data_IF_357459665005
#
_entry.id   IF_357459665005
#
_cell.length_a   1.000
_cell.length_b   1.000
_cell.length_c   1.000
_cell.angle_alpha   90.00
_cell.angle_beta   90.00
_cell.angle_gamma   90.00
#
_symmetry.space_group_name_H-M   'P 1'
#
loop_
_entity.id
_entity.type
_entity.pdbx_description
1 polymer ?
#
# COMPACT_ATOMS: atom_id res chain seq x y z
N UNK A 1 11.00 -10.39 -14.29
CA UNK A 1 11.90 -8.94 -13.61
C UNK A 1 13.43 -9.38 -12.84
N UNK A 2 14.47 -8.79 -13.10
CA UNK A 2 16.11 -8.84 -12.34
C UNK A 2 15.46 -8.36 -11.14
N UNK A 3 15.73 -9.65 -9.87
CA UNK A 3 15.76 -9.29 -8.48
C UNK A 3 17.33 -9.06 -7.99
N UNK A 4 17.03 -7.31 -7.21
CA UNK A 4 17.75 -6.78 -6.73
C UNK A 4 18.31 -7.37 -5.31
N UNK A 5 19.70 -7.78 -6.00
CA UNK A 5 20.55 -8.44 -4.70
C UNK A 5 20.76 -7.81 -3.43
N UNK A 6 20.26 -7.67 -2.70
CA UNK A 6 20.25 -6.66 -1.03
C UNK A 6 21.54 -7.48 -0.15
N UNK A 7 22.27 -6.99 0.44
CA UNK A 7 23.26 -7.09 1.72
C UNK A 7 22.77 -6.79 3.03
N UNK A 8 23.53 -7.08 3.91
CA UNK A 8 22.90 -7.24 5.52
C UNK A 8 22.68 -5.63 5.49
N UNK A 9 23.77 -4.74 4.69
CA UNK A 9 23.98 -2.89 5.25
C UNK A 9 22.60 -2.72 4.18
N UNK A 10 22.25 -2.87 3.30
CA UNK A 10 21.19 -2.14 2.55
C UNK A 10 19.64 -2.79 3.59
N UNK A 11 20.12 -4.03 4.13
CA UNK A 11 18.30 -4.20 4.68
C UNK A 11 18.24 -3.19 6.27
N UNK A 12 19.60 -2.97 6.41
CA UNK A 12 19.24 -2.12 7.85
C UNK A 12 19.13 -0.67 7.32
N UNK A 13 19.74 0.49 6.20
CA UNK A 13 19.08 1.29 5.44
C UNK A 13 17.71 1.49 5.03
N UNK A 14 17.38 0.27 4.68
CA UNK A 14 16.21 -0.19 4.02
C UNK A 14 15.53 0.34 5.32
N UNK A 15 15.41 -0.51 6.81
CA UNK A 15 14.72 -0.52 7.88
C UNK A 15 14.56 1.27 8.69
N UNK A 16 15.83 1.76 8.62
CA UNK A 16 15.70 2.88 9.20
C UNK A 16 15.01 3.96 8.14
N UNK A 17 14.71 3.83 7.32
CA UNK A 17 13.95 4.91 6.31
C UNK A 17 12.89 4.62 6.25
N UNK A 18 12.46 3.03 6.44
CA UNK A 18 11.15 3.01 6.51
C UNK A 18 10.50 3.59 8.07
N UNK A 19 11.09 3.14 8.92
CA UNK A 19 10.77 4.49 10.31
C UNK A 19 10.66 5.76 10.51
N UNK A 20 12.11 6.29 10.12
CA UNK A 20 12.71 7.51 9.69
C UNK A 20 13.04 8.20 8.60
N UNK A 21 11.55 8.39 7.60
CA UNK A 21 11.46 8.90 5.88
C UNK A 21 12.52 9.66 5.77
N UNK A 22 12.74 11.20 6.91
CA UNK A 22 13.10 12.18 6.67
C UNK A 22 14.29 12.68 7.60
N UNK A 23 14.74 11.11 8.21
CA UNK A 23 16.47 11.25 8.62
C UNK A 23 17.29 11.64 7.72
N UNK A 24 18.55 12.51 8.67
CA UNK A 24 19.47 12.76 7.45
C UNK A 24 20.53 12.04 7.58
N UNK A 25 20.95 12.46 5.82
CA UNK A 25 22.50 11.39 5.35
C UNK A 25 23.17 10.64 6.53
N UNK A 26 23.47 11.64 7.56
CA UNK A 26 24.88 11.62 8.47
C UNK A 26 24.33 10.79 9.69
N UNK A 27 22.73 11.22 10.39
CA UNK A 27 22.06 10.09 11.19
C UNK A 27 21.87 8.89 10.30
N UNK A 28 21.61 8.41 9.10
CA UNK A 28 21.02 6.90 8.72
C UNK A 28 22.49 6.83 8.96
N UNK A 29 23.79 7.47 8.06
CA UNK A 29 24.99 6.43 8.22
C UNK A 29 25.49 5.96 9.82
N UNK A 30 25.18 6.70 10.21
CA UNK A 30 25.64 6.53 11.98
C UNK A 30 25.20 5.21 12.40
N UNK A 31 23.57 5.29 11.83
CA UNK A 31 22.55 4.01 12.42
C UNK A 31 23.07 3.08 11.80
N UNK A 32 23.27 2.98 10.57
CA UNK A 32 23.71 1.86 9.81
C UNK A 32 25.24 0.90 10.06
N UNK A 33 26.34 2.25 10.83
CA UNK A 33 27.84 1.85 10.86
C UNK A 33 28.28 2.12 10.02
N UNK A 34 28.40 3.10 9.17
CA UNK A 34 28.72 3.69 7.70
C UNK A 34 29.12 5.02 7.53
N UNK A 35 30.29 5.49 6.97
CA UNK A 35 30.54 6.64 6.60
C UNK A 35 29.86 7.02 5.83
N UNK A 36 28.87 8.43 5.78
CA UNK A 36 28.04 9.40 5.16
C UNK A 36 28.31 9.38 3.34
N UNK A 37 29.67 8.53 2.63
CA UNK A 37 30.00 8.91 1.46
C UNK A 37 29.15 7.37 1.15
N UNK A 38 30.02 6.24 1.38
CA UNK A 38 29.30 4.58 0.81
C UNK A 38 27.78 4.74 1.10
N UNK A 39 27.23 4.98 2.65
CA UNK A 39 26.62 5.17 3.03
C UNK A 39 25.15 5.12 1.75
N UNK A 40 25.49 6.98 1.50
CA UNK A 40 24.73 7.49 0.16
C UNK A 40 24.44 7.03 -1.11
N UNK A 41 26.06 6.56 -1.58
CA UNK A 41 26.25 5.78 -2.86
C UNK A 41 24.66 4.50 -2.70
N UNK A 42 24.99 3.88 -1.24
CA UNK A 42 24.25 2.48 -1.21
C UNK A 42 22.34 3.00 -1.53
N UNK A 43 22.48 4.01 -0.78
CA UNK A 43 20.94 4.65 -0.78
C UNK A 43 20.56 4.59 -2.08
N UNK A 44 21.22 5.80 -2.67
CA UNK A 44 20.92 5.86 -3.95
C UNK A 44 21.00 4.92 -5.26
N UNK A 45 21.34 4.19 -5.08
CA UNK A 45 21.35 2.64 -5.63
C UNK A 45 20.20 2.15 -5.45
N UNK A 46 19.45 1.60 -4.01
CA UNK A 46 18.12 1.61 -3.64
C UNK A 46 17.03 1.96 -4.13
N UNK A 47 17.38 3.44 -4.42
CA UNK A 47 16.53 4.52 -5.41
C UNK A 47 16.00 4.03 -6.85
N UNK A 48 16.92 4.32 -7.46
CA UNK A 48 17.86 4.31 -8.86
C UNK A 48 17.16 2.47 -9.35
N UNK A 49 16.98 1.15 -8.39
CA UNK A 49 16.78 0.26 -9.03
C UNK A 49 15.36 0.04 -8.36
N UNK A 50 14.13 1.20 -7.67
CA UNK A 50 13.01 1.00 -7.32
C UNK A 50 12.44 0.13 -6.06
N UNK A 51 13.75 0.00 -5.22
CA UNK A 51 13.49 -0.44 -4.32
C UNK A 51 12.75 0.47 -2.83
N UNK A 52 13.22 1.64 -3.35
CA UNK A 52 12.67 2.69 -2.49
C UNK A 52 11.70 3.79 -3.67
N UNK A 53 10.64 3.40 -3.59
CA UNK A 53 9.59 3.79 -4.38
C UNK A 53 9.21 5.23 -3.96
N UNK A 54 9.66 5.86 -2.81
CA UNK A 54 8.45 7.47 -2.19
C UNK A 54 9.26 7.33 -0.83
N UNK A 55 9.25 8.80 -0.67
CA UNK A 55 9.22 9.11 0.50
C UNK A 55 7.66 9.33 1.43
N UNK A 56 6.84 8.75 1.70
CA UNK A 56 5.73 9.63 2.35
C UNK A 56 5.51 9.87 3.43
N UNK A 57 4.59 10.96 4.08
CA UNK A 57 3.95 11.43 4.94
C UNK A 57 3.18 10.19 5.56
N UNK A 58 3.16 9.95 7.02
CA UNK A 58 2.09 9.42 7.56
C UNK A 58 1.36 10.27 8.45
N UNK A 59 -0.35 10.51 7.69
CA UNK A 59 -1.18 11.60 8.33
C UNK A 59 -2.15 11.01 8.84
N UNK A 60 -2.14 11.53 10.48
CA UNK A 60 -3.21 11.12 11.14
C UNK A 60 -4.39 11.98 10.89
N UNK A 61 -5.18 11.42 10.34
CA UNK A 61 -6.64 12.15 10.29
C UNK A 61 -7.93 12.61 11.39
N UNK A 62 -7.92 10.93 11.98
CA UNK A 62 -8.82 11.16 13.20
C UNK A 62 -8.83 11.94 13.92
N UNK A 63 -7.56 13.03 14.45
CA UNK A 63 -7.39 14.36 15.55
C UNK A 63 -8.29 15.42 14.90
N UNK A 64 -8.08 15.57 12.98
CA UNK A 64 -9.05 16.82 12.64
C UNK A 64 -10.59 16.36 12.25
N UNK A 65 -10.58 15.08 11.39
CA UNK A 65 -12.12 14.86 11.03
C UNK A 65 -12.50 13.71 11.35
N UNK A 66 -13.48 12.88 11.48
CA UNK A 66 -14.05 11.87 11.60
C UNK A 66 -14.14 11.06 10.02
N UNK A 67 -14.23 10.18 10.26
CA UNK A 67 -13.91 9.24 8.78
C UNK A 67 -14.50 7.71 8.93
N UNK A 68 -14.92 7.07 8.17
CA UNK A 68 -15.16 5.89 8.16
C UNK A 68 -14.23 4.83 7.06
N UNK A 69 -13.74 3.73 7.68
CA UNK A 69 -12.97 2.94 6.76
C UNK A 69 -14.22 1.71 6.44
N UNK A 70 -13.77 1.44 5.22
CA UNK A 70 -14.93 -0.19 4.38
C UNK A 70 -13.92 -0.51 3.93
N UNK A 71 -14.12 -1.94 4.44
CA UNK A 71 -13.51 -3.31 3.41
C UNK A 71 -14.42 -3.32 2.27
N UNK A 72 -14.18 -3.64 0.88
CA UNK A 72 -15.73 -4.41 0.26
C UNK A 72 -14.89 -5.64 -0.92
N UNK A 73 -15.21 -6.34 -0.73
CA UNK A 73 -15.37 -7.51 -1.30
C UNK A 73 -16.27 -7.34 -2.64
N UNK A 74 -15.71 -7.71 -3.52
CA UNK A 74 -16.34 -7.83 -5.06
C UNK A 74 -16.12 -8.80 -5.62
N UNK A 75 -17.23 -9.99 -6.36
CA UNK A 75 -17.33 -10.39 -7.25
C UNK A 75 -17.63 -9.94 -8.20
N UNK A 76 -17.08 -10.01 -10.19
CA UNK A 76 -17.04 -9.79 -11.01
C UNK A 76 -17.84 -10.65 -11.62
N UNK A 77 -19.15 -10.37 -12.59
CA UNK A 77 -20.25 -11.17 -12.90
C UNK A 77 -19.65 -12.05 -14.06
N UNK A 78 -18.35 -11.84 -14.79
CA UNK A 78 -17.70 -12.58 -16.33
C UNK A 78 -16.64 -11.86 -15.68
N UNK A 79 -15.69 -13.16 -15.88
CA UNK A 79 -13.97 -12.61 -15.93
C UNK A 79 -13.31 -13.02 -17.30
N UNK A 80 -13.28 -12.07 -18.29
CA UNK A 80 -12.66 -11.88 -18.97
C UNK A 80 -12.03 -10.85 -18.82
N UNK A 81 -10.55 -10.91 -19.69
CA UNK A 81 -9.53 -9.54 -19.33
C UNK A 81 -10.14 -8.07 -19.68
N UNK A 82 -11.33 -7.79 -20.22
CA UNK A 82 -11.45 -6.86 -20.39
C UNK A 82 -12.58 -6.54 -19.28
N UNK A 83 -12.99 -7.37 -18.82
CA UNK A 83 -13.90 -6.80 -17.67
C UNK A 83 -12.92 -6.31 -16.53
N UNK A 84 -11.79 -7.20 -16.35
CA UNK A 84 -11.10 -7.34 -15.29
C UNK A 84 -10.67 -5.50 -15.69
N UNK A 85 -10.05 -5.36 -16.73
CA UNK A 85 -9.25 -3.77 -17.30
C UNK A 85 -10.24 -2.49 -16.80
N UNK A 86 -11.89 -2.84 -17.20
CA UNK A 86 -12.81 -1.64 -17.09
C UNK A 86 -13.04 -1.75 -15.58
N UNK A 87 -12.88 -2.35 -14.74
CA UNK A 87 -13.04 -2.53 -13.05
C UNK A 87 -12.13 -1.75 -12.60
N UNK A 88 -10.89 -2.40 -12.88
CA UNK A 88 -9.90 -1.64 -12.76
C UNK A 88 -9.52 -0.27 -13.06
N UNK A 89 -9.72 -0.05 -13.99
CA UNK A 89 -9.95 1.53 -14.75
C UNK A 89 -10.68 2.20 -13.68
N UNK A 90 -11.99 2.12 -13.49
CA UNK A 90 -13.07 2.65 -12.85
C UNK A 90 -12.86 2.89 -11.25
N UNK A 91 -11.92 1.76 -10.58
CA UNK A 91 -11.42 2.02 -9.31
C UNK A 91 -10.27 3.15 -9.24
N UNK A 92 -9.23 3.20 -10.17
CA UNK A 92 -8.09 3.60 -10.38
C UNK A 92 -8.60 5.26 -10.58
N UNK A 93 -9.84 5.41 -10.99
CA UNK A 93 -10.49 6.96 -11.04
C UNK A 93 -10.83 7.51 -9.47
N UNK A 94 -11.06 6.44 -8.73
CA UNK A 94 -12.02 7.09 -6.94
C UNK A 94 -10.96 7.34 -6.28
N UNK A 95 -10.88 8.41 -5.86
CA UNK A 95 -9.89 8.87 -4.59
C UNK A 95 -10.20 7.89 -3.19
N UNK A 96 -11.37 7.95 -3.07
CA UNK A 96 -11.81 7.12 -1.21
C UNK A 96 -11.49 6.29 -1.65
N UNK A 97 -10.94 5.19 -2.84
CA UNK A 97 -10.75 4.03 -2.87
C UNK A 97 -8.88 4.20 -2.79
N UNK A 98 -8.43 3.65 -1.19
CA UNK A 98 -7.12 3.75 -1.18
C UNK A 98 -6.23 2.83 -1.43
N UNK A 99 -7.18 1.73 -1.89
CA UNK A 99 -6.43 1.05 -2.04
C UNK A 99 -6.99 -0.45 -2.82
N UNK A 100 -6.80 -1.55 -3.64
CA UNK A 100 -7.51 -2.77 -4.31
C UNK A 100 -6.26 -3.62 -4.71
N UNK A 101 -6.78 -4.67 -4.21
CA UNK A 101 -6.25 -5.86 -4.45
C UNK A 101 -6.95 -6.75 -5.75
N UNK A 102 -6.30 -7.63 -6.50
CA UNK A 102 -7.19 -8.44 -6.77
C UNK A 102 -6.64 -10.01 -5.96
N UNK A 103 -7.21 -11.06 -5.77
CA UNK A 103 -7.82 -11.76 -5.12
C UNK A 103 -7.21 -13.41 -5.84
N UNK A 104 -6.63 -14.39 -5.34
CA UNK A 104 -7.19 -15.88 -5.71
C UNK A 104 -8.15 -16.35 -5.10
N UNK A 105 -9.65 -17.44 -5.04
CA UNK A 105 -10.30 -17.30 -4.35
C UNK A 105 -12.05 -17.12 -4.54
N UNK A 106 -12.47 -16.98 -3.63
CA UNK A 106 -13.96 -17.05 -3.51
C UNK A 106 -14.76 -15.44 -3.64
N UNK A 107 -13.57 -14.74 -4.18
CA UNK A 107 -13.87 -13.41 -4.49
C UNK A 107 -12.70 -12.54 -5.49
N UNK A 108 -13.38 -11.60 -6.41
CA UNK A 108 -12.01 -10.94 -7.18
C UNK A 108 -10.97 -9.71 -6.87
N UNK A 109 -11.97 -9.20 -6.23
CA UNK A 109 -11.05 -7.93 -5.40
C UNK A 109 -11.63 -7.66 -3.78
N UNK A 110 -10.38 -7.10 -3.27
CA UNK A 110 -10.65 -6.44 -2.04
C UNK A 110 -10.52 -4.86 -2.41
N UNK A 111 -11.22 -4.27 -1.99
CA UNK A 111 -10.94 -2.28 -2.07
C UNK A 111 -11.10 -2.08 -0.40
N UNK A 112 -10.01 -1.14 -0.11
CA UNK A 112 -9.91 -0.15 0.65
C UNK A 112 -10.41 1.34 0.66
N UNK A 113 -12.09 1.41 1.43
CA UNK A 113 -12.33 2.30 1.29
C UNK A 113 -12.34 3.50 2.08
N UNK A 114 -12.46 4.76 2.11
CA UNK A 114 -12.58 5.19 3.31
C UNK A 114 -13.51 6.81 2.71
N UNK A 115 -14.48 7.21 3.27
CA UNK A 115 -15.15 7.97 3.20
C UNK A 115 -15.46 9.27 4.70
N UNK A 116 -16.30 10.59 4.47
CA UNK A 116 -16.41 11.38 5.44
C UNK A 116 -17.24 10.15 6.34
N UNK A 117 -18.06 9.86 5.73
CA UNK A 117 -19.23 8.88 6.80
C UNK A 117 -19.93 8.02 6.18
N UNK A 118 -20.90 7.01 6.66
CA UNK A 118 -21.69 5.61 6.27
C UNK A 118 -22.79 6.23 4.88
N UNK A 119 -23.06 7.35 4.84
CA UNK A 119 -23.80 8.00 3.57
C UNK A 119 -22.89 8.32 2.20
N UNK A 120 -21.68 9.04 2.82
CA UNK A 120 -20.95 9.12 1.83
C UNK A 120 -20.25 8.03 1.10
N UNK A 121 -19.94 7.22 1.80
CA UNK A 121 -20.02 5.58 1.47
C UNK A 121 -20.90 4.79 0.36
N UNK A 122 -22.31 5.07 1.40
CA UNK A 122 -22.78 4.37 0.24
C UNK A 122 -23.38 4.83 -1.49
N UNK A 123 -23.43 6.59 -1.36
CA UNK A 123 -23.30 7.55 -2.44
C UNK A 123 -22.17 6.53 -3.50
N UNK A 124 -20.75 6.36 -2.67
CA UNK A 124 -20.10 5.96 -3.41
C UNK A 124 -20.24 4.69 -4.09
N UNK A 125 -20.38 4.15 -3.51
CA UNK A 125 -21.08 2.14 -4.02
C UNK A 125 -21.98 2.56 -5.09
N UNK A 126 -23.04 3.21 -5.01
CA UNK A 126 -24.05 3.21 -5.59
C UNK A 126 -23.94 3.75 -7.11
N UNK A 127 -22.80 5.23 -7.03
CA UNK A 127 -22.16 5.52 -8.10
C UNK A 127 -20.87 4.36 -9.10
N UNK A 128 -20.53 3.50 -8.03
CA UNK A 128 -19.95 2.72 -9.01
C UNK A 128 -20.37 1.35 -9.63
N UNK A 129 -21.88 1.27 -9.12
CA UNK A 129 -22.75 0.05 -8.98
C UNK A 129 -23.59 0.88 -10.53
N UNK A 130 -23.67 1.85 -10.69
CA UNK A 130 -24.48 2.53 -12.17
C UNK A 130 -23.57 2.78 -13.46
N UNK A 131 -21.93 3.11 -13.02
CA UNK A 131 -21.18 2.87 -14.25
C UNK A 131 -21.50 1.34 -14.91
N UNK A 132 -21.86 0.82 -14.54
CA UNK A 132 -21.93 -0.87 -15.16
C UNK A 132 -20.17 -1.81 -15.01
N UNK A 133 -19.50 -1.16 -14.61
CA UNK A 133 -18.44 -2.01 -14.48
C UNK A 133 -18.27 -3.35 -14.29
N UNK A 134 -19.08 -4.30 -14.36
CA UNK A 134 -18.99 -5.55 -14.21
C UNK A 134 -18.83 -6.21 -12.79
N UNK A 135 -19.57 -5.69 -11.96
CA UNK A 135 -19.55 -5.80 -10.37
C UNK A 135 -20.99 -7.02 -10.73
N UNK A 136 -21.19 -8.32 -9.76
CA UNK A 136 -22.19 -9.03 -9.69
C UNK A 136 -22.80 -8.85 -8.20
N UNK A 137 -21.80 -9.05 -7.38
CA UNK A 137 -21.84 -8.85 -6.04
C UNK A 137 -20.74 -8.50 -4.98
N UNK A 138 -20.79 -7.53 -4.27
CA UNK A 138 -20.42 -7.05 -3.15
C UNK A 138 -20.79 -7.08 -1.71
N UNK A 139 -19.83 -7.28 -0.98
CA UNK A 139 -19.95 -7.49 0.52
C UNK A 139 -19.01 -6.20 0.80
N UNK A 140 -19.53 -5.32 2.37
CA UNK A 140 -18.73 -4.18 2.84
C UNK A 140 -19.10 -4.66 4.54
N UNK A 141 -17.63 -4.68 4.36
CA UNK A 141 -17.12 -4.38 6.16
C UNK A 141 -16.66 -3.55 7.06
N UNK A 142 -17.55 -2.57 7.60
CA UNK A 142 -17.21 -1.30 8.02
C UNK A 142 -16.06 -1.59 9.39
N UNK A 143 -15.30 -0.77 9.31
CA UNK A 143 -14.12 -1.29 10.43
C UNK A 143 -14.45 -0.19 11.62
N UNK A 144 -14.78 -1.21 12.78
CA UNK A 144 -15.16 -0.55 13.80
C UNK A 144 -13.96 -0.01 14.71
N UNK A 145 -12.65 -0.59 14.30
CA UNK A 145 -11.84 -0.56 15.22
C UNK A 145 -10.12 -0.99 14.57
N UNK A 146 -9.02 -0.24 14.74
CA UNK A 146 -7.90 -0.46 13.81
C UNK A 146 -7.41 -1.29 15.00
N UNK A 147 -6.84 -2.40 14.98
CA UNK A 147 -5.70 -3.23 16.16
C UNK A 147 -4.65 -2.94 15.82
N UNK A 148 -4.13 -3.27 14.41
CA UNK A 148 -2.78 -2.86 13.79
C UNK A 148 -2.90 -2.40 12.45
N UNK A 149 -2.32 -0.87 12.66
CA UNK A 149 -2.17 -0.21 11.23
C UNK A 149 -0.12 -0.31 10.70
N UNK A 150 0.42 -0.73 11.16
CA UNK A 150 1.79 -0.86 10.43
C UNK A 150 1.90 -1.20 9.05
N UNK A 151 2.73 0.27 8.42
CA UNK A 151 2.49 -0.19 7.41
C UNK A 151 4.48 -0.29 6.67
N UNK A 152 4.89 -0.79 7.61
CA UNK A 152 6.21 -1.41 7.90
C UNK A 152 6.60 -2.84 7.14
N UNK A 153 7.28 -2.78 6.49
CA UNK A 153 7.57 -4.14 5.90
C UNK A 153 8.48 -4.58 6.70
N UNK A 154 8.19 -6.04 7.40
CA UNK A 154 9.45 -6.78 8.38
C UNK A 154 10.40 -7.31 7.34
N UNK A 155 11.79 -6.18 7.14
CA UNK A 155 12.66 -7.01 5.61
C UNK A 155 13.32 -8.21 6.30
N UNK A 156 13.75 -7.76 7.90
CA UNK A 156 14.74 -9.06 8.38
C UNK A 156 14.25 -9.94 8.19
N UNK A 157 12.90 -10.39 8.60
CA UNK A 157 11.96 -12.08 8.21
C UNK A 157 12.09 -12.28 6.91
N UNK A 158 11.33 -11.77 6.10
CA UNK A 158 11.45 -11.74 4.65
C UNK A 158 12.70 -12.35 3.81
N UNK A 159 13.79 -11.69 4.05
CA UNK A 159 14.73 -11.47 3.67
C UNK A 159 15.98 -12.62 4.16
N UNK A 160 15.70 -13.06 5.76
CA UNK A 160 16.76 -13.61 6.32
C UNK A 160 17.31 -15.08 5.58
N UNK A 161 16.47 -15.58 4.69
CA UNK A 161 17.02 -16.37 3.44
C UNK A 161 18.03 -15.73 2.83
N UNK A 162 17.86 -15.52 1.75
CA UNK A 162 18.61 -14.82 1.06
C UNK A 162 19.96 -13.88 1.25
N UNK A 163 20.05 -13.68 2.70
CA UNK A 163 21.22 -12.88 3.24
C UNK A 163 22.26 -13.82 3.70
N UNK A 164 22.37 -15.24 3.71
CA UNK A 164 23.20 -16.52 4.23
C UNK A 164 23.76 -17.03 3.10
#
# INVERSE_FOLDING_TARGET
MSTVKLDPIDVRILSEIQREGRITKLKLAERVGLSPTPCWTRLRRLERAGVITGYHARVALRPVTPFTAVFVEVTLGAHRQTDFDRFERAVKSVPEIIACWALGGGVDYLLKVVARDIDAYQRLIDGLLEREIGIDRYFSYVVTRTVKDDLLMPLTELLATDLL
#
